data_IF_728280827472
#
_entry.id   IF_728280827472
#
_cell.length_a   1.000
_cell.length_b   1.000
_cell.length_c   1.000
_cell.angle_alpha   90.00
_cell.angle_beta   90.00
_cell.angle_gamma   90.00
#
_symmetry.space_group_name_H-M   'P 1'
#
loop_
_entity.id
_entity.type
_entity.pdbx_description
1 polymer ?
#
# COMPACT_ATOMS: atom_id res chain seq x y z
N UNK A 1 21.69 -0.89 16.91
CA UNK A 1 22.54 0.28 16.98
C UNK A 1 23.51 0.59 17.56
N UNK A 2 24.63 0.78 17.65
CA UNK A 2 25.80 0.87 18.99
C UNK A 2 25.74 1.99 19.67
N UNK A 3 26.11 1.67 21.06
CA UNK A 3 26.05 2.69 21.52
C UNK A 3 26.48 4.26 21.18
N UNK A 4 28.06 4.25 20.24
CA UNK A 4 28.77 5.16 19.76
C UNK A 4 27.91 6.20 19.00
N UNK A 5 27.71 5.40 18.28
CA UNK A 5 26.56 6.20 16.80
C UNK A 5 25.28 7.17 18.04
N UNK A 6 25.20 7.19 19.02
CA UNK A 6 24.04 8.17 19.62
C UNK A 6 24.40 9.23 19.56
N UNK A 7 26.09 9.40 19.49
CA UNK A 7 26.88 10.58 19.77
C UNK A 7 27.02 11.48 18.51
N UNK A 8 26.93 11.25 17.67
CA UNK A 8 26.80 11.76 16.53
C UNK A 8 25.64 12.69 16.60
N UNK A 9 25.87 14.25 16.32
CA UNK A 9 24.96 15.23 16.30
C UNK A 9 24.28 14.71 15.04
N UNK A 10 22.98 15.37 15.23
CA UNK A 10 22.22 15.46 13.37
C UNK A 10 22.20 16.28 12.93
N UNK A 11 23.27 17.24 13.26
CA UNK A 11 23.70 18.40 12.57
C UNK A 11 24.10 18.08 11.28
N UNK A 12 24.51 17.06 10.69
CA UNK A 12 24.77 16.65 9.47
C UNK A 12 23.81 16.17 8.41
N UNK A 13 22.84 16.02 9.46
CA UNK A 13 21.39 14.97 8.91
C UNK A 13 20.09 16.27 9.00
N UNK A 14 20.02 17.58 8.82
CA UNK A 14 19.57 18.57 9.41
C UNK A 14 18.08 18.58 8.66
N UNK A 15 18.69 18.22 7.28
CA UNK A 15 17.52 18.38 6.30
C UNK A 15 16.97 17.24 6.32
N UNK A 16 15.42 17.02 5.48
CA UNK A 16 14.96 15.51 5.29
C UNK A 16 15.26 15.05 4.49
N UNK A 17 15.62 15.39 3.22
CA UNK A 17 16.19 15.08 2.15
C UNK A 17 17.43 13.45 2.28
N UNK A 18 18.56 14.09 3.31
CA UNK A 18 19.51 13.52 4.07
C UNK A 18 19.21 12.23 4.70
N UNK A 19 17.94 12.04 5.26
CA UNK A 19 17.41 10.87 5.78
C UNK A 19 16.02 10.06 4.42
N UNK A 20 16.17 10.17 2.79
CA UNK A 20 15.76 9.93 1.85
C UNK A 20 17.10 8.83 1.54
N UNK A 21 16.50 7.49 1.57
CA UNK A 21 17.31 6.24 0.70
C UNK A 21 16.58 6.17 -0.58
N UNK A 22 17.26 5.41 -1.56
CA UNK A 22 17.33 4.96 -2.61
C UNK A 22 17.54 3.62 -2.82
N UNK A 23 16.39 2.61 -3.36
CA UNK A 23 16.71 1.56 -3.87
C UNK A 23 18.15 1.87 -5.04
N UNK A 24 18.81 0.21 -4.96
CA UNK A 24 20.19 0.23 -6.10
C UNK A 24 19.46 0.67 -7.17
N UNK A 25 18.45 -0.63 -7.20
CA UNK A 25 17.93 -0.43 -8.81
C UNK A 25 16.71 0.83 -9.21
N UNK A 26 16.63 1.45 -8.16
CA UNK A 26 16.19 2.97 -8.68
C UNK A 26 17.58 4.02 -9.11
N UNK A 27 18.55 3.99 -8.26
CA UNK A 27 19.88 4.87 -8.78
C UNK A 27 19.99 3.96 -10.35
N UNK A 28 20.79 2.43 -10.07
CA UNK A 28 20.41 2.32 -11.43
C UNK A 28 19.83 2.61 -12.95
N UNK A 29 18.37 2.28 -12.64
CA UNK A 29 17.62 2.72 -13.23
C UNK A 29 17.17 4.42 -14.13
N UNK A 30 17.69 5.09 -13.20
CA UNK A 30 17.60 6.55 -13.48
C UNK A 30 18.87 7.09 -14.30
N UNK A 31 20.18 6.24 -13.72
CA UNK A 31 21.48 6.46 -14.23
C UNK A 31 21.01 5.94 -16.04
N UNK A 32 20.17 4.80 -15.84
CA UNK A 32 20.56 4.21 -17.62
C UNK A 32 19.39 5.25 -18.83
N UNK A 33 18.24 5.73 -17.61
CA UNK A 33 17.49 6.88 -18.65
C UNK A 33 18.00 7.46 -18.52
N UNK A 34 18.85 8.25 -17.95
CA UNK A 34 19.36 9.63 -18.34
C UNK A 34 20.48 9.16 -18.96
N UNK A 35 21.49 8.56 -18.69
CA UNK A 35 22.38 8.12 -20.15
C UNK A 35 21.51 7.77 -21.65
N UNK A 36 20.53 6.94 -21.35
CA UNK A 36 19.89 7.27 -22.73
C UNK A 36 18.88 8.42 -23.39
N UNK A 37 18.83 9.26 -21.88
CA UNK A 37 18.00 10.60 -22.46
C UNK A 37 19.57 11.53 -23.47
N UNK A 38 20.42 11.03 -22.72
CA UNK A 38 21.53 11.89 -23.61
C UNK A 38 21.77 11.30 -25.10
N UNK A 39 22.13 10.06 -25.17
CA UNK A 39 21.66 9.65 -26.90
C UNK A 39 20.72 9.75 -27.36
N UNK A 40 19.21 10.18 -26.82
CA UNK A 40 18.29 10.95 -27.40
C UNK A 40 18.61 12.17 -27.85
N UNK A 41 19.13 12.98 -26.91
CA UNK A 41 19.18 13.87 -27.42
C UNK A 41 20.23 14.54 -28.44
N UNK A 42 21.10 14.06 -28.97
CA UNK A 42 21.82 14.11 -30.07
C UNK A 42 21.05 13.84 -31.21
N UNK A 43 19.65 13.10 -31.46
CA UNK A 43 19.20 12.97 -32.69
C UNK A 43 18.38 14.08 -32.39
N UNK A 44 17.72 14.73 -31.36
CA UNK A 44 16.23 15.94 -31.20
C UNK A 44 16.50 15.92 -29.76
N UNK A 45 17.08 17.15 -29.61
CA UNK A 45 16.69 17.94 -27.76
C UNK A 45 15.86 17.14 -26.87
N UNK A 46 14.27 17.23 -27.62
CA UNK A 46 13.61 17.22 -26.84
C UNK A 46 13.59 15.68 -26.64
N UNK A 47 13.80 14.56 -27.40
CA UNK A 47 13.34 13.27 -26.85
C UNK A 47 14.41 12.88 -25.39
N UNK A 48 15.41 13.63 -24.89
CA UNK A 48 15.75 13.92 -23.72
C UNK A 48 14.82 13.54 -22.28
N UNK A 49 13.90 14.31 -22.91
CA UNK A 49 12.60 14.75 -21.36
C UNK A 49 11.66 13.37 -21.19
N UNK A 50 11.94 12.23 -22.61
CA UNK A 50 11.21 11.34 -22.67
C UNK A 50 11.73 10.33 -21.99
N UNK A 51 13.07 10.11 -22.23
CA UNK A 51 13.68 9.34 -21.32
C UNK A 51 14.13 9.52 -19.94
N UNK A 52 14.59 10.90 -19.38
CA UNK A 52 14.68 11.70 -18.24
C UNK A 52 13.45 11.75 -17.40
N UNK A 53 11.74 11.93 -17.69
CA UNK A 53 10.75 12.08 -16.95
C UNK A 53 10.58 10.50 -16.10
N UNK A 54 10.72 9.63 -17.07
CA UNK A 54 10.60 8.27 -16.23
C UNK A 54 11.75 7.57 -15.60
N UNK A 55 12.81 8.40 -15.56
CA UNK A 55 14.00 8.15 -14.93
C UNK A 55 13.75 8.69 -13.22
N UNK A 56 13.53 9.88 -13.59
CA UNK A 56 13.03 10.56 -12.20
C UNK A 56 11.84 9.77 -11.44
N UNK A 57 10.85 9.50 -12.33
CA UNK A 57 9.69 8.47 -11.92
C UNK A 57 10.33 7.15 -11.02
N UNK A 58 11.29 6.46 -11.65
CA UNK A 58 11.87 5.48 -11.00
C UNK A 58 12.46 5.32 -9.64
N UNK A 59 13.20 6.40 -9.80
CA UNK A 59 13.82 6.74 -8.85
C UNK A 59 12.69 7.30 -7.43
N UNK A 60 11.40 8.07 -7.93
CA UNK A 60 10.67 8.47 -6.63
C UNK A 60 10.08 6.85 -6.45
N UNK A 61 9.94 6.26 -7.44
CA UNK A 61 9.07 4.86 -6.84
C UNK A 61 9.67 3.62 -6.28
N UNK A 62 11.10 4.33 -6.05
CA UNK A 62 12.44 3.30 -5.41
C UNK A 62 12.61 3.96 -3.89
N UNK A 63 11.94 4.99 -3.71
CA UNK A 63 12.41 6.18 -2.50
C UNK A 63 11.88 5.30 -0.97
N UNK A 64 12.74 5.00 -0.04
CA UNK A 64 12.83 4.99 0.90
C UNK A 64 13.11 6.07 2.10
N UNK A 65 12.91 6.00 3.57
CA UNK A 65 12.99 6.93 4.63
C UNK A 65 13.32 6.92 6.02
N UNK A 66 14.41 6.53 6.67
CA UNK A 66 14.48 6.44 7.93
C UNK A 66 13.88 7.37 8.69
N UNK A 67 13.05 6.57 9.84
CA UNK A 67 11.94 7.28 10.22
C UNK A 67 12.49 7.33 11.85
N UNK A 68 11.72 7.68 12.94
CA UNK A 68 12.13 7.80 14.28
C UNK A 68 10.57 8.17 14.76
N UNK A 69 10.21 6.52 14.92
CA UNK A 69 9.02 6.23 15.83
C UNK A 69 8.92 6.59 17.13
N UNK A 70 7.87 7.04 17.94
CA UNK A 70 7.69 7.06 19.22
C UNK A 70 7.65 5.99 19.94
N UNK A 71 8.78 5.44 20.79
CA UNK A 71 8.35 3.85 21.15
C UNK A 71 7.42 3.76 22.41
N UNK A 72 6.41 4.83 22.96
CA UNK A 72 5.80 4.57 24.16
C UNK A 72 4.44 3.61 23.06
N UNK A 73 4.32 2.29 24.24
CA UNK A 73 3.39 1.43 24.10
C UNK A 73 1.92 1.86 23.62
N UNK A 74 1.35 2.93 24.50
CA UNK A 74 0.47 3.60 24.65
C UNK A 74 -0.43 4.23 23.61
N UNK A 75 0.38 4.54 22.45
CA UNK A 75 0.22 4.88 21.28
C UNK A 75 0.51 4.06 19.83
N UNK A 76 -1.26 3.70 18.99
CA UNK A 76 -0.87 3.43 17.50
C UNK A 76 -0.09 4.36 17.25
N UNK A 77 0.15 4.16 15.89
CA UNK A 77 1.67 5.27 14.78
C UNK A 77 1.18 4.52 13.64
N UNK A 78 0.79 5.40 12.64
CA UNK A 78 0.68 5.45 11.35
C UNK A 78 1.45 4.37 10.56
N UNK A 79 1.10 3.44 9.70
CA UNK A 79 1.98 2.48 9.31
C UNK A 79 2.75 3.31 7.91
N UNK A 80 1.69 4.45 6.89
CA UNK A 80 1.82 5.17 5.93
C UNK A 80 2.29 6.76 6.12
N UNK A 81 3.17 7.27 5.36
CA UNK A 81 2.99 8.69 5.11
C UNK A 81 1.44 8.89 4.08
N UNK A 82 0.72 9.72 4.22
CA UNK A 82 -0.66 10.28 3.56
C UNK A 82 -1.27 11.16 4.34
N UNK A 83 -2.38 11.30 3.70
CA UNK A 83 -3.44 12.00 4.46
C UNK A 83 -4.76 11.22 5.19
N UNK A 84 -5.55 11.18 5.85
CA UNK A 84 -6.80 10.73 6.73
C UNK A 84 -7.75 11.49 5.56
N UNK A 85 -8.28 10.29 5.25
CA UNK A 85 -9.51 10.39 3.96
C UNK A 85 -11.06 10.61 4.71
N UNK A 86 -11.34 9.13 5.92
CA UNK A 86 -12.41 9.32 6.52
C UNK A 86 -11.97 8.41 7.42
N UNK A 87 -12.88 8.05 8.32
CA UNK A 87 -13.10 7.29 9.65
C UNK A 87 -14.31 6.90 10.09
N UNK A 88 -14.45 5.54 10.12
CA UNK A 88 -15.95 5.00 10.46
C UNK A 88 -15.96 3.74 10.99
N UNK A 89 -16.48 3.55 11.74
CA UNK A 89 -16.95 2.45 12.98
C UNK A 89 -17.62 1.34 11.43
N UNK A 90 -16.93 0.32 11.07
CA UNK A 90 -17.54 -0.60 10.03
C UNK A 90 -17.08 -2.17 10.48
N UNK A 91 -17.26 -3.40 9.61
CA UNK A 91 -16.65 -4.29 10.19
C UNK A 91 -15.25 -4.39 9.38
N UNK A 92 -14.31 -5.06 10.62
CA UNK A 92 -12.99 -5.34 9.80
C UNK A 92 -13.21 -6.90 8.77
N UNK A 93 -12.57 -6.16 7.41
CA UNK A 93 -12.45 -7.43 6.44
C UNK A 93 -11.83 -8.32 6.99
N UNK A 94 -12.70 -9.92 6.10
CA UNK A 94 -12.43 -11.04 6.59
C UNK A 94 -10.71 -11.44 6.58
N UNK A 95 -9.92 -11.04 6.26
CA UNK A 95 -8.85 -11.68 5.97
C UNK A 95 -8.29 -11.15 7.16
N UNK A 96 -8.63 -9.68 7.75
CA UNK A 96 -7.71 -9.41 9.00
C UNK A 96 -8.30 -10.40 9.91
N UNK A 97 -9.53 -11.33 10.58
CA UNK A 97 -9.81 -12.43 11.40
C UNK A 97 -9.99 -11.58 12.67
N UNK A 98 -10.46 -10.10 12.41
CA UNK A 98 -10.56 -9.26 14.17
C UNK A 98 -12.34 -9.26 14.40
N UNK A 99 -12.81 -9.73 15.47
CA UNK A 99 -14.40 -9.97 15.38
C UNK A 99 -14.93 -8.82 15.95
N UNK A 100 -16.29 -8.50 15.47
CA UNK A 100 -17.42 -7.48 15.80
C UNK A 100 -16.32 -6.05 14.67
N UNK A 101 -17.06 -4.78 15.36
CA UNK A 101 -16.69 -3.40 14.71
C UNK A 101 -15.55 -2.85 15.08
N UNK A 102 -15.01 -2.05 13.75
CA UNK A 102 -13.67 -1.83 14.33
C UNK A 102 -13.84 0.13 13.95
N UNK A 103 -12.75 0.53 13.98
CA UNK A 103 -12.89 2.00 13.26
C UNK A 103 -12.11 1.41 12.50
N UNK A 104 -12.31 2.25 11.18
CA UNK A 104 -11.58 1.85 10.18
C UNK A 104 -11.00 3.74 9.97
N UNK A 105 -9.06 3.75 9.89
CA UNK A 105 -9.13 4.96 9.71
C UNK A 105 -8.47 5.02 8.06
N UNK A 106 -8.89 5.53 7.32
CA UNK A 106 -8.89 5.21 5.81
C UNK A 106 -7.72 6.72 5.42
N UNK A 107 -6.49 5.73 4.74
CA UNK A 107 -5.59 6.55 4.73
C UNK A 107 -5.20 6.86 3.00
N UNK A 108 -5.08 7.92 2.58
CA UNK A 108 -4.60 7.80 0.73
C UNK A 108 -3.15 8.42 0.86
N UNK A 109 -2.33 7.51 0.12
CA UNK A 109 -0.78 8.03 0.12
C UNK A 109 -0.35 8.32 -1.32
N UNK A 110 0.17 9.75 -1.46
CA UNK A 110 0.93 10.21 -2.95
C UNK A 110 1.91 9.39 -3.27
N UNK A 111 2.05 8.99 -4.84
CA UNK A 111 3.15 7.67 -5.22
C UNK A 111 4.05 8.48 -4.96
N UNK A 112 4.58 9.81 -5.01
CA UNK A 112 5.75 10.65 -4.09
C UNK A 112 6.67 10.21 -2.88
N UNK A 113 5.56 10.16 -1.95
CA UNK A 113 5.82 10.11 -0.48
C UNK A 113 7.26 8.17 -0.51
N UNK A 114 7.25 8.20 1.13
CA UNK A 114 8.11 7.11 1.05
C UNK A 114 6.97 6.15 0.81
N UNK A 115 8.13 4.94 0.33
CA UNK A 115 7.23 3.90 -0.06
C UNK A 115 7.35 2.56 1.25
N UNK A 116 7.85 3.00 2.22
CA UNK A 116 7.98 1.97 3.74
C UNK A 116 7.06 2.11 3.81
N UNK A 117 6.36 0.79 4.66
CA UNK A 117 4.87 0.70 5.17
C UNK A 117 5.77 0.02 7.09
N UNK A 118 5.05 0.68 7.93
CA UNK A 118 5.86 0.89 9.30
C UNK A 118 4.51 -0.16 10.06
N UNK A 119 5.28 -0.70 11.15
CA UNK A 119 4.27 -1.98 12.29
C UNK A 119 3.75 -0.41 12.71
N UNK A 120 2.25 -0.75 13.19
CA UNK A 120 1.88 0.70 13.93
C UNK A 120 2.00 0.46 15.30
N UNK A 121 1.59 -1.18 15.99
CA UNK A 121 2.38 -1.40 17.46
C UNK A 121 3.69 -2.16 17.35
N UNK A 122 4.05 -1.91 18.01
CA UNK A 122 4.97 -3.27 19.12
C UNK A 122 4.28 -4.60 19.46
N UNK A 123 4.80 -5.64 18.91
CA UNK A 123 3.93 -7.27 19.36
C UNK A 123 4.50 -8.15 18.05
N UNK A 124 3.22 -8.91 18.30
CA UNK A 124 3.50 -9.99 17.14
C UNK A 124 2.79 -10.44 15.79
N UNK A 125 3.05 -10.22 14.64
CA UNK A 125 2.59 -10.15 13.54
C UNK A 125 1.53 -11.70 13.51
N UNK A 126 -0.03 -12.03 14.13
CA UNK A 126 -0.48 -12.89 14.17
C UNK A 126 -0.97 -13.53 12.82
N UNK A 127 -1.28 -12.79 11.72
CA UNK A 127 -1.49 -12.79 9.87
C UNK A 127 -0.53 -11.59 9.15
N UNK A 128 -0.90 -12.53 8.09
CA UNK A 128 -0.01 -12.01 6.84
C UNK A 128 -0.85 -12.14 5.87
N UNK A 129 -2.09 -11.68 5.37
CA UNK A 129 -2.47 -12.39 3.82
C UNK A 129 -2.51 -11.34 2.78
N UNK A 130 -2.36 -12.07 1.79
CA UNK A 130 -1.78 -11.17 0.35
C UNK A 130 -2.92 -11.74 -0.86
N UNK A 131 -3.59 -10.69 -1.41
CA UNK A 131 -4.40 -10.55 -2.48
C UNK A 131 -4.03 -10.08 -3.53
N UNK A 132 -3.65 -11.47 -4.28
CA UNK A 132 -2.54 -11.10 -5.83
C UNK A 132 -3.79 -9.94 -6.71
N UNK A 133 -3.20 -8.82 -7.68
CA UNK A 133 -4.28 -7.76 -8.23
C UNK A 133 -4.13 -8.08 -9.75
N UNK A 134 -5.73 -7.88 -10.70
CA UNK A 134 -5.72 -8.48 -11.70
C UNK A 134 -5.06 -7.43 -12.66
N UNK A 135 -3.91 -7.60 -13.17
CA UNK A 135 -3.53 -6.45 -14.35
C UNK A 135 -4.09 -5.70 -14.97
N UNK A 136 -5.39 -6.23 -15.13
CA UNK A 136 -6.36 -5.39 -16.12
C UNK A 136 -7.12 -3.87 -15.13
N UNK A 137 -7.02 -3.71 -13.72
CA UNK A 137 -7.17 -2.62 -12.78
C UNK A 137 -6.13 -1.85 -12.69
N UNK A 138 -5.31 -1.39 -13.78
CA UNK A 138 -5.19 0.11 -14.56
C UNK A 138 -6.05 1.22 -14.30
N UNK A 139 -4.66 2.05 -13.58
CA UNK A 139 -5.73 3.34 -13.40
C UNK A 139 -6.67 3.51 -12.47
N UNK A 140 -7.29 2.68 -11.29
CA UNK A 140 -8.00 2.71 -10.10
C UNK A 140 -7.22 3.62 -9.69
N UNK A 141 -8.68 4.69 -9.59
CA UNK A 141 -9.21 6.10 -8.49
C UNK A 141 -9.99 6.01 -7.22
N UNK A 142 -10.25 4.71 -6.53
CA UNK A 142 -10.56 4.28 -5.43
C UNK A 142 -10.06 3.28 -4.70
N UNK A 143 -10.50 3.04 -3.56
CA UNK A 143 -9.57 2.02 -2.66
C UNK A 143 -10.66 0.45 -2.70
N UNK A 144 -11.77 0.84 -3.07
CA UNK A 144 -13.24 -0.34 -3.11
C UNK A 144 -12.96 -1.13 -4.28
N UNK A 145 -11.89 -0.21 -5.45
CA UNK A 145 -12.50 -0.96 -7.21
C UNK A 145 -11.49 -2.46 -6.56
N UNK A 146 -12.23 -3.12 -7.87
CA UNK A 146 -11.79 -4.87 -8.01
C UNK A 146 -10.91 -5.23 -8.51
N UNK A 147 -10.07 -6.58 -8.32
CA UNK A 147 -8.61 -6.59 -8.79
C UNK A 147 -7.11 -5.73 -8.45
N UNK A 148 -7.55 -4.86 -7.40
CA UNK A 148 -6.66 -4.50 -6.97
C UNK A 148 -5.52 -5.52 -6.11
N UNK A 149 -4.21 -5.33 -6.07
CA UNK A 149 -3.31 -5.88 -5.17
C UNK A 149 -3.63 -5.40 -3.90
N UNK A 150 -3.63 -6.30 -2.66
CA UNK A 150 -3.63 -5.90 -1.68
C UNK A 150 -2.84 -6.94 -0.51
N UNK A 151 -3.01 -5.99 0.90
CA UNK A 151 -2.18 -6.74 1.81
C UNK A 151 -2.72 -6.89 3.61
N UNK A 152 -3.24 -7.92 4.29
CA UNK A 152 -3.69 -7.81 5.56
C UNK A 152 -2.72 -7.94 6.13
N UNK A 153 -2.62 -7.22 7.23
CA UNK A 153 -1.52 -7.38 8.59
C UNK A 153 -2.12 -7.48 9.56
N UNK A 154 -2.00 -7.89 10.93
CA UNK A 154 -2.88 -8.47 12.00
C UNK A 154 -1.28 -8.06 13.25
N UNK A 155 -1.39 -7.13 13.94
CA UNK A 155 -0.55 -6.67 15.10
C UNK A 155 -1.55 -6.88 16.30
N UNK A 156 -0.79 -8.37 17.18
CA UNK A 156 -1.31 -8.09 18.31
C UNK A 156 0.24 -7.86 19.90
N UNK A 157 -0.27 -6.95 20.74
CA UNK A 157 0.56 -6.82 21.61
C UNK A 157 -0.68 -7.17 22.93
N UNK A 158 -0.14 -7.26 24.00
CA UNK A 158 -0.85 -7.40 25.33
C UNK A 158 -2.08 -6.50 25.56
N UNK A 159 -2.39 -5.88 25.01
CA UNK A 159 -3.16 -4.41 25.55
C UNK A 159 -3.88 -4.46 24.50
N UNK A 160 -3.58 -4.24 22.77
CA UNK A 160 -4.31 -3.94 21.79
C UNK A 160 -4.18 -4.71 20.17
N UNK A 161 -5.18 -5.40 20.19
CA UNK A 161 -5.32 -6.14 18.54
C UNK A 161 -5.49 -5.04 17.56
N UNK A 162 -4.42 -4.76 16.19
CA UNK A 162 -4.82 -3.62 15.28
C UNK A 162 -4.31 -4.33 13.68
N UNK A 163 -4.97 -3.56 13.15
CA UNK A 163 -4.55 -4.55 11.58
C UNK A 163 -4.62 -3.32 10.79
N UNK A 164 -4.05 -3.62 8.97
CA UNK A 164 -4.28 -2.48 8.25
C UNK A 164 -4.81 -3.63 7.07
N UNK A 165 -5.34 -3.15 6.09
CA UNK A 165 -5.48 -3.23 4.60
C UNK A 165 -4.66 -2.08 3.93
N UNK A 166 -3.09 -2.90 3.14
CA UNK A 166 -3.05 -1.72 2.14
C UNK A 166 -3.65 -2.52 0.39
N UNK A 167 -3.89 -1.22 -0.10
CA UNK A 167 -4.46 -1.68 -1.57
C UNK A 167 -2.91 -1.07 -1.93
N UNK A 168 -2.46 -1.41 -3.27
CA UNK A 168 -1.91 -0.69 -4.51
C UNK A 168 -3.11 -0.05 -5.13
N UNK A 169 -2.28 0.84 -6.05
CA UNK A 169 -3.14 1.51 -6.83
C UNK A 169 -2.88 1.32 -8.70
N UNK A 170 -3.27 1.24 -9.73
CA UNK A 170 -3.17 1.69 -10.66
C UNK A 170 -1.91 0.90 -11.78
N UNK A 171 -1.17 0.33 -11.32
CA UNK A 171 0.39 0.45 -11.74
C UNK A 171 1.04 -1.26 -11.81
N UNK A 172 -0.34 -1.91 -11.70
CA UNK A 172 0.25 -3.71 -11.25
C UNK A 172 1.09 -4.20 -10.08
N UNK A 173 1.22 -5.07 -9.65
CA UNK A 173 1.61 -5.82 -8.55
C UNK A 173 2.84 -5.18 -8.17
N UNK A 174 2.96 -4.70 -6.77
CA UNK A 174 4.64 -3.54 -6.74
C UNK A 174 4.79 -3.71 -4.92
N UNK A 175 4.58 -4.66 -4.51
CA UNK A 175 4.22 -5.41 -2.48
C UNK A 175 5.40 -5.86 -2.23
N UNK A 176 6.08 -5.46 -1.55
CA UNK A 176 7.14 -6.19 -1.32
C UNK A 176 7.02 -6.69 0.31
N UNK A 177 7.06 -7.59 1.09
CA UNK A 177 6.53 -8.25 2.67
C UNK A 177 7.69 -8.70 3.11
N UNK A 178 8.08 -7.97 3.75
CA UNK A 178 9.35 -7.59 5.10
C UNK A 178 9.56 -8.29 6.14
N UNK A 179 8.18 -9.28 6.36
CA UNK A 179 8.23 -9.66 8.08
C UNK A 179 7.42 -10.78 7.73
N UNK A 180 7.32 -11.90 8.50
CA UNK A 180 6.77 -12.94 7.96
C UNK A 180 5.31 -13.12 9.67
N UNK A 181 4.38 -13.98 9.32
CA UNK A 181 3.59 -14.18 10.11
C UNK A 181 4.43 -15.30 11.47
N UNK A 182 4.16 -14.75 13.00
CA UNK A 182 4.60 -15.38 14.00
C UNK A 182 5.81 -14.14 14.84
N UNK A 183 6.34 -13.37 13.38
CA UNK A 183 7.36 -12.49 13.94
C UNK A 183 7.03 -11.50 15.70
N UNK A 184 8.16 -11.53 15.84
CA UNK A 184 7.71 -10.31 16.88
C UNK A 184 8.50 -9.21 17.11
N UNK A 185 7.54 -8.04 16.09
CA UNK A 185 8.62 -6.59 15.88
C UNK A 185 8.22 -5.01 16.93
N UNK A 186 8.94 -4.57 16.64
CA UNK A 186 9.52 -3.07 17.18
C UNK A 186 7.98 -2.41 16.32
N UNK A 187 7.51 -1.32 16.92
CA UNK A 187 6.75 -0.30 16.66
C UNK A 187 7.33 0.47 15.84
N UNK A 188 6.65 1.00 14.44
CA UNK A 188 7.75 1.50 13.36
C UNK A 188 8.18 0.76 12.47
N UNK A 189 9.03 -0.39 13.29
CA UNK A 189 9.97 -1.02 12.28
C UNK A 189 8.82 -1.69 10.71
N UNK A 190 9.76 -1.11 9.35
CA UNK A 190 9.29 -1.39 7.95
C UNK A 190 8.62 -2.87 7.97
N UNK A 191 7.69 -3.23 7.90
CA UNK A 191 7.03 -4.75 7.90
C UNK A 191 6.43 -4.57 6.32
N UNK A 192 6.63 -3.76 5.35
CA UNK A 192 6.25 -4.11 4.12
C UNK A 192 7.22 -2.72 3.61
N UNK A 193 6.84 -2.73 1.52
CA UNK A 193 7.15 -1.87 1.14
C UNK A 193 6.28 -1.79 -0.52
N UNK A 194 5.25 -0.50 -0.63
CA UNK A 194 4.67 -0.33 -1.44
C UNK A 194 5.21 0.61 -2.56
N UNK A 195 5.55 0.57 -3.42
CA UNK A 195 6.05 1.36 -4.53
C UNK A 195 4.86 2.26 -4.88
N UNK A 196 5.04 3.13 -5.44
CA UNK A 196 3.79 4.23 -6.11
C UNK A 196 2.54 4.62 -5.71
N UNK A 197 2.78 4.62 -4.08
CA UNK A 197 1.36 5.33 -3.31
C UNK A 197 0.28 4.17 -3.13
N UNK A 198 -1.01 4.70 -2.77
CA UNK A 198 -2.38 3.36 -2.87
C UNK A 198 -3.14 3.90 -1.48
N UNK A 199 -3.92 2.85 -0.94
CA UNK A 199 -4.65 3.27 0.47
C UNK A 199 -4.32 2.44 1.32
N UNK A 200 -4.24 2.95 2.34
CA UNK A 200 -4.11 1.72 3.36
C UNK A 200 -5.07 2.08 4.65
N UNK A 201 -6.23 1.23 5.19
CA UNK A 201 -6.87 1.42 5.67
C UNK A 201 -6.64 0.46 7.01
N UNK A 202 -6.47 1.38 8.55
CA UNK A 202 -6.00 0.90 9.77
C UNK A 202 -7.48 0.42 10.64
N UNK A 203 -7.31 -0.87 11.03
CA UNK A 203 -8.79 -1.11 11.84
C UNK A 203 -8.23 -1.18 13.52
N UNK A 204 -8.82 -0.38 14.20
CA UNK A 204 -8.65 -0.74 15.47
C UNK A 204 -10.50 -0.79 16.11
N UNK A 205 -10.35 -1.75 16.89
CA UNK A 205 -11.40 -2.51 17.50
C UNK A 205 -12.58 -1.69 17.86
N UNK A 206 -13.63 -1.61 17.60
CA UNK A 206 -14.24 -0.55 18.16
C UNK A 206 -14.71 -0.11 19.96
N UNK A 207 -14.23 -1.22 20.14
CA UNK A 207 -14.18 -1.13 22.08
C UNK A 207 -13.32 -1.43 22.88
N UNK A 208 -11.98 -1.28 22.32
CA UNK A 208 -10.15 -1.14 22.54
C UNK A 208 -10.17 0.43 23.25
N UNK A 209 -9.43 0.27 24.42
CA UNK A 209 -9.19 1.29 25.30
C UNK A 209 -8.99 2.96 24.16
N UNK A 210 -9.05 3.82 24.75
CA UNK A 210 -8.61 5.02 24.01
C UNK A 210 -9.05 5.88 23.04
N UNK A 211 -9.00 6.30 22.60
CA UNK A 211 -9.97 7.31 20.99
C UNK A 211 -8.55 7.78 19.97
N UNK A 212 -9.35 7.63 18.67
CA UNK A 212 -8.03 8.04 17.92
C UNK A 212 -7.77 9.84 18.23
N UNK A 213 -6.67 10.00 17.52
CA UNK A 213 -5.84 11.54 18.00
C UNK A 213 -5.76 12.64 16.58
N UNK A 214 -6.60 11.90 15.39
CA UNK A 214 -7.04 12.63 13.67
C UNK A 214 -7.88 12.79 13.71
N UNK A 215 -7.91 13.57 12.38
CA UNK A 215 -9.25 13.30 11.91
C UNK A 215 -9.08 13.35 10.67
N UNK A 216 -10.47 13.52 9.91
CA UNK A 216 -10.24 13.25 7.98
C UNK A 216 -9.28 14.61 7.47
N UNK A 217 -8.75 14.86 6.83
CA UNK A 217 -7.91 15.78 6.14
C UNK A 217 -6.46 16.02 6.74
N UNK A 218 -6.18 15.56 8.64
CA UNK A 218 -5.11 15.51 8.45
C UNK A 218 -3.84 15.12 8.11
N UNK A 219 -2.80 15.48 7.42
CA UNK A 219 -1.69 14.80 7.38
C UNK A 219 -0.89 14.15 8.14
N UNK A 220 -0.50 12.78 7.44
CA UNK A 220 0.42 11.64 8.01
C UNK A 220 1.93 11.62 8.12
N UNK A 221 2.34 11.08 8.87
CA UNK A 221 3.90 10.68 9.05
C UNK A 221 4.17 9.48 8.74
N UNK A 222 4.52 8.81 8.14
CA UNK A 222 4.60 6.86 8.29
C UNK A 222 5.59 6.45 9.59
N UNK A 223 5.06 6.40 10.23
CA UNK A 223 5.77 5.41 11.94
C UNK A 223 6.43 6.55 13.30
N UNK A 224 5.49 7.46 12.41
CA UNK A 224 6.21 9.14 13.35
C UNK A 224 4.66 9.62 14.26
N UNK A 225 3.69 9.65 12.98
CA UNK A 225 1.96 10.38 13.47
C UNK A 225 1.46 9.51 14.12
N UNK A 226 0.89 9.80 15.48
CA UNK A 226 0.26 8.92 16.11
C UNK A 226 -1.35 9.16 15.40
N UNK A 227 -2.08 8.17 15.36
CA UNK A 227 -3.25 7.91 15.20
C UNK A 227 -4.37 7.76 16.56
N UNK A 228 -3.73 7.19 17.57
CA UNK A 228 -4.67 6.60 18.44
C UNK A 228 -4.03 6.49 19.52
N UNK A 229 -4.34 7.04 20.65
CA UNK A 229 -3.82 7.03 21.79
C UNK A 229 -5.24 6.45 23.06
N UNK A 230 -4.13 5.47 23.35
CA UNK A 230 -5.01 4.09 24.35
C UNK A 230 -5.31 4.97 26.08
N UNK A 231 -4.60 6.24 26.59
CA UNK A 231 -5.45 6.41 27.67
C UNK A 231 -6.44 7.73 27.59
N UNK A 232 -6.01 8.01 26.12
CA UNK A 232 -7.25 9.78 25.54
C UNK A 232 -9.07 8.49 25.74
N UNK A 233 -9.43 9.81 27.21
CA UNK A 233 -11.52 9.06 26.82
C UNK A 233 -12.22 9.41 25.74
N UNK A 234 -12.72 8.27 25.43
CA UNK A 234 -13.50 8.77 23.97
C UNK A 234 -14.51 10.07 24.28
N UNK A 235 -14.29 10.38 25.46
CA UNK A 235 -15.55 11.59 25.37
C UNK A 235 -14.38 12.77 24.99
N UNK A 236 -13.34 12.63 25.26
CA UNK A 236 -12.44 13.58 24.91
C UNK A 236 -12.05 13.69 23.17
N UNK A 237 -12.56 12.79 23.08
CA UNK A 237 -11.69 12.43 21.26
C UNK A 237 -12.08 13.65 20.22
N UNK A 238 -11.27 14.34 19.35
CA UNK A 238 -11.77 14.97 18.37
C UNK A 238 -12.84 14.88 17.03
N UNK A 239 -12.97 13.04 17.58
CA UNK A 239 -13.54 12.66 16.58
C UNK A 239 -14.64 12.12 17.09
N UNK A 240 -16.00 12.39 16.95
CA UNK A 240 -16.80 11.46 17.08
C UNK A 240 -17.58 10.91 16.06
N UNK A 241 -17.85 9.24 15.88
CA UNK A 241 -18.49 8.74 14.57
C UNK A 241 -19.92 8.92 14.51
N UNK A 242 -20.03 9.96 13.44
CA UNK A 242 -21.28 10.47 13.00
C UNK A 242 -22.50 9.34 12.75
N UNK A 243 -23.57 9.34 12.82
CA UNK A 243 -24.54 8.02 13.06
C UNK A 243 -24.65 7.73 11.80
N UNK A 244 -24.78 9.06 11.13
CA UNK A 244 -25.58 8.68 9.49
C UNK A 244 -24.50 7.86 8.45
N UNK A 245 -23.61 7.94 8.88
CA UNK A 245 -22.18 7.10 8.30
C UNK A 245 -22.46 5.53 8.50
N UNK A 246 -23.20 5.02 9.54
CA UNK A 246 -23.60 3.37 9.28
C UNK A 246 -24.83 3.05 8.49
N UNK A 247 -25.49 3.69 7.77
CA UNK A 247 -25.91 3.61 6.40
C UNK A 247 -25.09 2.59 5.47
N UNK A 248 -25.30 1.93 5.18
CA UNK A 248 -25.20 0.98 4.12
C UNK A 248 -25.61 2.14 2.58
N UNK A 249 -24.49 2.29 1.92
CA UNK A 249 -25.38 2.97 0.58
C UNK A 249 -26.59 2.31 -0.19
N UNK A 250 -27.72 2.62 0.34
CA UNK A 250 -28.71 2.17 -0.09
C UNK A 250 -28.40 1.75 -1.94
N UNK A 251 -28.87 1.08 -2.26
CA UNK A 251 -28.92 0.85 -4.13
C UNK A 251 -29.35 1.92 -4.42
N UNK A 252 -28.71 3.12 -5.04
CA UNK A 252 -29.68 4.43 -6.05
C UNK A 252 -29.93 4.47 -6.99
N UNK A 253 -31.35 3.52 -6.90
CA UNK A 253 -31.86 3.06 -8.59
C UNK A 253 -32.15 4.53 -8.94
N UNK A 254 -31.62 5.12 -10.13
CA UNK A 254 -31.43 6.51 -10.97
C UNK A 254 -33.01 6.68 -10.72
N UNK A 255 -33.34 7.76 -10.24
CA UNK A 255 -34.54 8.55 -9.80
C UNK A 255 -34.74 9.60 -11.00
N UNK A 256 -35.32 9.13 -12.25
CA UNK A 256 -35.71 9.94 -13.32
C UNK A 256 -37.43 10.45 -13.22
N UNK A 257 -37.48 11.84 -12.31
CA UNK A 257 -38.39 11.78 -11.84
C UNK A 257 -37.93 13.46 -11.90
N UNK A 258 -37.60 13.86 -13.03
CA UNK A 258 -38.15 15.67 -13.21
C UNK A 258 -38.06 15.88 -14.81
N UNK A 259 -38.32 14.80 -15.57
CA UNK A 259 -38.85 15.74 -17.41
C UNK A 259 -40.61 15.99 -16.96
N UNK A 260 -40.60 17.48 -17.22
CA UNK A 260 -41.80 18.19 -17.52
C UNK A 260 -41.87 17.55 -19.03
N UNK A 261 -43.45 17.52 -19.33
CA UNK A 261 -43.95 17.15 -20.24
C UNK A 261 -43.79 18.21 -21.49
N UNK A 262 -42.39 18.03 -22.43
CA UNK A 262 -42.52 18.87 -23.74
C UNK A 262 -44.01 19.51 -24.35
N UNK A 263 -43.79 20.59 -23.80
CA UNK A 263 -45.20 21.29 -25.03
C UNK A 263 -45.15 21.59 -26.65
N UNK A 264 -45.88 21.65 -27.75
CA UNK A 264 -45.56 21.16 -28.94
C UNK A 264 -44.47 22.67 -29.27
N UNK A 265 -44.31 22.40 -30.41
CA UNK A 265 -43.06 23.66 -30.52
C UNK A 265 -44.45 24.74 -31.25
N UNK A 266 -44.51 25.55 -31.14
CA UNK A 266 -45.03 27.13 -32.21
C UNK A 266 -43.81 27.96 -32.99
N UNK A 267 -44.14 28.38 -34.13
CA UNK A 267 -42.80 28.16 -35.26
C UNK A 267 -42.71 29.75 -34.02
N UNK A 268 -41.21 29.90 -34.72
CA UNK A 268 -40.38 31.12 -34.28
C UNK A 268 -40.78 32.48 -35.88
N UNK A 269 -41.17 33.17 -35.48
CA UNK A 269 -41.04 34.09 -36.64
C UNK A 269 -39.79 34.51 -36.97
N UNK A 270 -39.47 34.89 -38.48
CA UNK A 270 -38.11 35.69 -38.51
C UNK A 270 -38.04 36.98 -38.35
N UNK A 271 -36.60 37.03 -37.70
CA UNK A 271 -36.38 38.79 -37.38
C UNK A 271 -35.28 38.81 -38.09
N UNK A 272 -35.21 39.95 -39.11
CA UNK A 272 -34.47 41.02 -39.97
C UNK A 272 -33.38 41.46 -39.17
N UNK A 273 -32.09 41.72 -39.67
CA UNK A 273 -31.21 42.48 -38.95
C UNK A 273 -31.18 44.12 -39.60
N UNK A 274 -31.23 44.91 -39.09
CA UNK A 274 -31.37 46.37 -39.10
C UNK A 274 -30.10 47.05 -40.10
N UNK A 275 -30.15 48.02 -40.93
CA UNK A 275 -29.07 48.15 -41.50
C UNK A 275 -27.50 49.38 -40.81
N UNK A 276 -26.68 49.13 -41.40
CA UNK A 276 -25.02 50.18 -41.11
C UNK A 276 -24.78 51.22 -42.12
N UNK A 277 -24.66 52.43 -41.81
CA UNK A 277 -24.94 53.51 -42.52
C UNK A 277 -23.67 53.66 -43.76
N UNK A 278 -23.85 54.42 -44.86
CA UNK A 278 -23.52 54.65 -46.15
C UNK A 278 -22.30 55.25 -46.32
N UNK A 279 -20.96 54.89 -47.29
CA UNK A 279 -19.63 55.18 -47.34
C UNK A 279 -19.91 56.09 -48.28
N UNK A 280 -18.55 57.16 -48.54
CA UNK A 280 -18.61 58.41 -49.57
C UNK A 280 -17.48 58.00 -50.21
N UNK A 281 -17.52 58.34 -51.52
CA UNK A 281 -16.63 57.90 -52.71
C UNK A 281 -15.72 58.82 -52.51
N UNK A 282 -13.93 57.68 -53.09
CA UNK A 282 -13.84 58.60 -54.29
C UNK A 282 -12.37 57.79 -54.37
N UNK A 283 -11.92 57.12 -55.77
CA UNK A 283 -10.60 57.66 -56.75
C UNK A 283 -9.76 56.28 -56.30
N UNK A 284 -8.85 55.77 -56.75
CA UNK A 284 -8.34 56.65 -58.89
C UNK A 284 -7.51 55.42 -59.56
N UNK A 285 -7.29 55.39 -60.65
CA UNK A 285 -6.45 54.85 -61.32
C UNK A 285 -5.60 53.53 -61.12
N UNK A 286 -5.75 52.91 -62.18
CA UNK A 286 -4.88 52.25 -63.39
C UNK A 286 -3.74 50.95 -63.05
N UNK A 287 -3.33 49.99 -64.00
CA UNK A 287 -2.62 49.21 -63.52
C UNK A 287 -2.80 47.89 -64.91
N UNK A 288 -2.78 48.14 -65.95
CA UNK A 288 -2.48 46.97 -67.45
C UNK A 288 -1.92 45.59 -66.67
N UNK A 289 -2.31 44.67 -67.55
CA UNK A 289 -2.97 43.78 -68.37
C UNK A 289 -1.78 43.39 -69.90
N UNK A 290 -1.56 41.85 -69.30
CA UNK A 290 -1.48 41.41 -70.74
C UNK A 290 -2.79 40.01 -70.32
N UNK A 291 -3.78 39.42 -71.04
CA UNK A 291 -4.26 38.86 -72.07
C UNK A 291 -3.11 37.65 -72.78
N UNK A 292 -3.46 36.06 -73.16
CA UNK A 292 -4.91 35.89 -73.27
C UNK A 292 -5.07 34.68 -73.69
N UNK A 293 -6.24 33.48 -73.33
CA UNK A 293 -6.95 32.78 -74.38
C UNK A 293 -7.75 32.02 -74.05
N UNK A 294 -8.97 31.55 -74.47
CA UNK A 294 -10.26 31.25 -74.51
C UNK A 294 -10.11 29.73 -74.96
N UNK A 295 -10.75 28.77 -74.59
CA UNK A 295 -12.11 28.51 -73.93
C UNK A 295 -12.67 27.09 -73.56
N UNK A 296 -13.78 26.68 -73.37
CA UNK A 296 -14.30 26.86 -71.70
C UNK A 296 -15.47 25.53 -71.52
N UNK A 297 -16.59 26.43 -70.65
CA UNK A 297 -17.57 25.49 -70.72
C UNK A 297 -17.54 24.33 -69.29
N UNK A 298 -17.85 25.05 -68.51
CA UNK A 298 -19.32 24.38 -67.91
C UNK A 298 -19.63 22.77 -67.56
N UNK A 299 -20.33 22.39 -66.58
CA UNK A 299 -20.47 23.00 -65.27
C UNK A 299 -20.47 21.90 -64.38
N UNK A 300 -20.13 21.42 -63.27
CA UNK A 300 -19.74 20.08 -62.04
C UNK A 300 -21.63 20.29 -60.88
N UNK A 301 -22.43 19.09 -60.53
CA UNK A 301 -23.13 18.43 -60.10
C UNK A 301 -22.77 17.72 -58.90
N UNK A 302 -23.25 17.32 -57.92
CA UNK A 302 -22.56 16.87 -56.62
C UNK A 302 -22.87 14.94 -56.16
N UNK A 303 -21.71 14.75 -55.64
CA UNK A 303 -22.10 13.15 -55.05
C UNK A 303 -22.52 13.04 -53.78
N UNK A 304 -23.72 12.07 -53.55
CA UNK A 304 -24.35 11.91 -51.71
C UNK A 304 -23.60 11.09 -50.87
N UNK A 305 -23.88 11.52 -49.60
CA UNK A 305 -23.37 11.31 -48.58
C UNK A 305 -23.71 9.54 -48.03
N UNK A 306 -22.96 8.60 -47.38
CA UNK A 306 -23.58 6.93 -46.99
C UNK A 306 -24.20 6.96 -45.71
N UNK A 307 -24.80 5.67 -45.53
CA UNK A 307 -26.07 5.55 -44.28
C UNK A 307 -25.69 5.10 -43.63
N UNK A 308 -25.81 4.96 -42.43
CA UNK A 308 -25.83 4.29 -41.14
C UNK A 308 -26.67 2.39 -41.03
N UNK A 309 -26.45 1.61 -40.99
CA UNK A 309 -27.10 0.42 -40.58
C UNK A 309 -26.57 -0.38 -39.20
N UNK A 310 -27.59 -0.74 -38.60
CA UNK A 310 -27.52 -1.24 -36.89
C UNK A 310 -27.01 -2.37 -37.14
N UNK A 311 -26.92 -3.56 -35.94
CA UNK A 311 -25.99 -4.72 -35.67
C UNK A 311 -27.50 -5.60 -35.54
N UNK A 312 -27.04 -6.88 -36.10
CA UNK A 312 -28.28 -7.74 -35.73
C UNK A 312 -27.63 -8.96 -34.98
N UNK A 313 -28.43 -9.52 -34.23
CA UNK A 313 -28.91 -11.00 -32.45
C UNK A 313 -29.12 -12.39 -34.07
N UNK A 314 -28.59 -12.95 -33.66
CA UNK A 314 -28.62 -14.63 -33.51
C UNK A 314 -28.18 -15.52 -32.82
N UNK A 315 -28.70 -16.30 -32.02
CA UNK A 315 -28.31 -16.96 -30.95
C UNK A 315 -28.09 -18.70 -31.24
N UNK A 316 -27.64 -19.19 -30.72
CA UNK A 316 -27.54 -21.07 -30.10
C UNK A 316 -27.65 -21.93 -31.61
N UNK A 317 -26.60 -22.82 -31.32
CA UNK A 317 -26.76 -24.62 -31.47
C UNK A 317 -25.57 -24.98 -30.80
N UNK A 318 -26.58 -25.14 -29.91
CA UNK A 318 -25.56 -26.73 -29.26
C UNK A 318 -25.32 -28.18 -30.15
N UNK A 319 -24.42 -28.58 -29.61
CA UNK A 319 -24.08 -30.21 -30.13
C UNK A 319 -23.24 -30.97 -29.26
N UNK A 320 -24.01 -31.75 -28.37
CA UNK A 320 -23.02 -33.07 -27.89
C UNK A 320 -23.36 -33.77 -29.18
N UNK A 321 -22.29 -35.15 -29.20
CA UNK A 321 -21.78 -36.46 -28.33
C UNK A 321 -20.39 -37.19 -28.89
N UNK A 322 -20.06 -37.63 -27.55
CA UNK A 322 -19.07 -38.91 -27.80
C UNK A 322 -17.79 -38.67 -27.61
N UNK A 323 -17.45 -39.75 -26.17
CA UNK A 323 -16.41 -39.71 -25.25
C UNK A 323 -15.24 -40.55 -26.15
N UNK A 324 -14.25 -40.35 -25.61
CA UNK A 324 -13.59 -41.79 -25.21
C UNK A 324 -12.36 -41.18 -24.03
N UNK A 325 -12.41 -42.05 -22.52
CA UNK A 325 -11.42 -42.45 -21.76
C UNK A 325 -10.61 -43.78 -22.14
N UNK A 326 -9.58 -44.17 -21.86
CA UNK A 326 -9.04 -43.91 -20.55
C UNK A 326 -7.20 -44.23 -19.53
N UNK A 327 -7.17 -44.13 -18.86
CA UNK A 327 -5.72 -44.82 -18.20
C UNK A 327 -4.81 -43.98 -18.21
N UNK A 328 -4.24 -44.37 -16.43
CA UNK A 328 -3.01 -44.19 -15.78
C UNK A 328 -2.73 -42.97 -15.25
N UNK A 329 -2.04 -42.99 -13.93
CA UNK A 329 -1.42 -43.81 -13.15
C UNK A 329 -1.48 -42.92 -11.34
N UNK A 330 -1.81 -43.64 -10.31
CA UNK A 330 -1.47 -42.52 -9.36
C UNK A 330 -1.08 -43.73 -8.42
N UNK A 331 0.00 -43.78 -7.49
CA UNK A 331 0.53 -44.38 -6.65
C UNK A 331 0.69 -43.78 -5.30
N UNK A 332 -0.35 -44.81 -3.92
CA UNK A 332 -0.99 -44.00 -2.77
C UNK A 332 -0.38 -43.28 -1.39
N UNK A 333 -1.05 -42.84 -0.52
CA UNK A 333 -0.82 -42.62 0.62
C UNK A 333 -0.65 -43.64 1.55
N UNK A 334 0.20 -43.37 2.05
CA UNK A 334 0.94 -44.63 3.36
C UNK A 334 0.28 -44.16 5.04
N UNK A 335 -0.64 -44.85 5.66
CA UNK A 335 -0.60 -44.68 6.87
C UNK A 335 1.00 -45.28 7.40
N UNK A 336 1.15 -44.77 8.74
CA UNK A 336 2.40 -45.31 9.39
C UNK A 336 2.21 -45.22 10.68
N UNK A 337 1.17 -45.84 11.46
CA UNK A 337 1.14 -45.96 12.94
C UNK A 337 2.37 -47.44 13.37
N UNK A 338 3.01 -46.69 14.35
CA UNK A 338 3.70 -47.85 14.56
C UNK A 338 3.30 -49.17 15.75
N UNK A 339 3.50 -50.50 15.62
CA UNK A 339 3.38 -51.50 16.62
C UNK A 339 3.96 -51.41 18.03
N UNK A 340 3.45 -52.57 18.62
CA UNK A 340 3.83 -52.48 20.26
C UNK A 340 4.06 -53.28 20.73
N UNK A 341 4.73 -53.97 21.95
CA UNK A 341 5.19 -54.82 22.61
C UNK A 341 6.74 -54.38 22.89
N UNK A 342 6.89 -55.14 24.49
CA UNK A 342 6.03 -55.43 25.56
C UNK A 342 6.45 -54.55 26.89
N UNK A 343 5.65 -54.69 27.83
CA UNK A 343 5.38 -55.02 29.01
C UNK A 343 6.47 -54.81 30.43
N UNK A 344 6.97 -54.45 31.58
CA UNK A 344 6.68 -55.25 32.45
C UNK A 344 5.72 -54.20 33.31
N UNK A 345 5.80 -54.78 34.89
CA UNK A 345 4.82 -53.87 35.73
C UNK A 345 5.21 -53.32 37.36
N UNK A 346 3.76 -53.15 37.77
CA UNK A 346 3.62 -52.88 39.12
C UNK A 346 4.73 -51.90 39.83
N UNK A 347 3.56 -50.86 40.84
CA UNK A 347 3.45 -50.22 41.85
C UNK A 347 4.53 -50.91 43.10
N UNK A 348 4.17 -50.25 44.35
CA UNK A 348 4.69 -48.39 44.83
C UNK A 348 5.40 -48.33 46.17
N UNK A 349 6.25 -47.54 46.55
CA UNK A 349 6.33 -46.67 47.53
C UNK A 349 7.19 -47.52 48.68
N UNK A 350 7.72 -47.45 50.01
CA UNK A 350 7.82 -45.53 50.12
C UNK A 350 8.68 -44.78 50.95
N UNK A 351 8.63 -43.54 51.21
CA UNK A 351 9.66 -43.31 52.62
C UNK A 351 11.48 -43.20 52.40
N UNK A 352 12.01 -42.52 52.47
CA UNK A 352 12.68 -41.60 53.59
C UNK A 352 13.27 -40.19 53.44
N UNK A 353 13.29 -39.28 54.48
CA UNK A 353 14.16 -37.78 54.55
C UNK A 353 15.02 -38.16 55.66
N UNK A 354 15.81 -37.28 55.65
CA UNK A 354 16.55 -36.10 56.17
C UNK A 354 16.73 -34.74 56.17
N UNK A 355 15.98 -33.80 56.29
CA UNK A 355 16.21 -32.79 57.50
C UNK A 355 17.15 -31.57 56.91
N UNK A 356 16.89 -30.50 56.81
CA UNK A 356 16.84 -29.54 57.24
C UNK A 356 18.29 -29.02 57.68
N UNK A 357 18.98 -27.73 56.20
CA UNK A 357 19.60 -26.87 57.20
C UNK A 357 19.90 -25.89 55.85
N UNK A 358 19.74 -24.55 56.50
CA UNK A 358 19.49 -22.94 55.98
C UNK A 358 19.41 -22.43 57.09
N UNK A 359 20.75 -20.74 56.94
CA UNK A 359 20.63 -20.26 56.18
C UNK A 359 21.76 -19.40 55.91
N UNK A 360 21.79 -18.12 55.01
CA UNK A 360 22.74 -17.27 55.19
C UNK A 360 24.43 -17.47 55.10
N UNK A 361 24.74 -17.26 53.86
CA UNK A 361 26.07 -16.42 53.64
C UNK A 361 25.91 -15.67 52.02
N UNK A 362 26.50 -14.61 51.66
CA UNK A 362 26.10 -13.31 50.74
C UNK A 362 26.48 -14.18 48.87
N UNK A 363 25.62 -14.05 48.44
CA UNK A 363 25.61 -14.43 46.90
C UNK A 363 25.85 -12.50 45.95
N UNK A 364 27.49 -12.59 46.36
CA UNK A 364 27.64 -11.51 45.06
C UNK A 364 28.03 -12.26 43.98
N UNK A 365 26.96 -11.12 42.87
CA UNK A 365 27.01 -11.36 41.74
C UNK A 365 28.47 -11.31 40.85
N UNK A 366 29.59 -10.79 41.44
CA UNK A 366 30.71 -10.61 40.84
C UNK A 366 31.75 -12.40 40.93
N UNK A 367 31.46 -13.50 42.08
CA UNK A 367 31.67 -14.33 42.21
C UNK A 367 30.70 -15.30 41.29
N UNK A 368 29.95 -15.12 41.08
CA UNK A 368 29.30 -16.00 39.89
C UNK A 368 30.14 -16.01 38.63
N UNK A 369 30.08 -14.74 38.46
CA UNK A 369 31.03 -14.29 37.11
C UNK A 369 31.96 -14.51 36.52
N UNK A 370 32.30 -14.40 37.87
CA UNK A 370 34.29 -15.14 38.04
C UNK A 370 34.58 -16.82 37.88
N UNK A 371 33.35 -17.31 38.42
CA UNK A 371 33.30 -19.08 38.20
C UNK A 371 33.10 -19.36 37.37
N UNK A 372 32.14 -18.71 36.25
CA UNK A 372 31.67 -18.94 34.92
C UNK A 372 33.20 -18.81 33.93
N UNK A 373 33.38 -17.60 34.00
CA UNK A 373 35.21 -17.52 33.06
C UNK A 373 36.13 -18.61 33.35
N UNK A 374 36.46 -18.88 34.87
CA UNK A 374 37.33 -20.24 34.98
C UNK A 374 36.44 -21.02 34.64
N UNK A 375 35.30 -21.65 34.21
CA UNK A 375 34.53 -22.99 33.70
C UNK A 375 34.62 -23.03 32.24
N UNK A 376 34.82 -21.76 31.57
CA UNK A 376 34.92 -21.25 30.21
C UNK A 376 36.78 -21.32 29.99
N UNK A 377 37.41 -21.05 30.64
CA UNK A 377 38.55 -21.57 30.01
C UNK A 377 38.78 -22.83 30.32
N UNK A 378 38.67 -23.75 31.44
CA UNK A 378 38.76 -24.81 31.56
C UNK A 378 38.21 -25.60 30.40
N UNK A 379 36.75 -24.88 29.62
CA UNK A 379 36.33 -25.81 28.43
C UNK A 379 37.17 -25.28 26.96
N UNK A 380 38.53 -24.24 26.97
CA UNK A 380 38.56 -23.60 26.08
C UNK A 380 40.03 -24.57 25.71
N UNK A 381 40.90 -25.07 26.72
CA UNK A 381 41.93 -25.97 26.91
C UNK A 381 43.05 -24.95 26.85
N UNK A 382 43.03 -24.14 27.64
CA UNK A 382 44.94 -23.47 28.38
C UNK A 382 44.94 -23.91 29.51
N UNK A 383 45.40 -25.00 29.85
CA UNK A 383 46.49 -24.77 30.84
C UNK A 383 47.82 -24.17 29.83
N UNK A 384 48.14 -23.23 30.82
CA UNK A 384 49.41 -22.54 30.91
C UNK A 384 50.46 -23.17 32.36
N UNK A 385 51.26 -23.54 31.61
CA UNK A 385 52.65 -24.73 32.13
C UNK A 385 53.74 -23.66 32.89
N UNK A 386 52.85 -23.30 33.94
CA UNK A 386 54.51 -22.34 34.58
C UNK A 386 55.46 -23.46 35.67
N UNK A 387 56.03 -23.95 34.62
CA UNK A 387 57.24 -25.15 35.03
C UNK A 387 58.60 -24.97 34.80
N UNK A 388 59.25 -23.46 34.84
CA UNK A 388 60.38 -23.77 34.51
C UNK A 388 61.13 -22.43 35.06
N UNK A 389 61.27 -22.89 36.39
CA UNK A 389 63.01 -21.90 36.31
C UNK A 389 63.72 -22.26 37.79
N UNK A 390 64.64 -23.26 36.69
CA UNK A 390 65.81 -23.97 37.63
C UNK A 390 67.01 -24.20 36.89
#
# INVERSE_FOLDING_TARGET
>A
MNMADRDTSLSHKTFPWFRSGFDLEGVVGFLAAWLLGILLAMVWEPLFWLAFIPGILILFATRTVERVTPQTEEHVVTPCDGVVVSMVETEAPAALRMAGPAIRIRISSSPFVANNIHAPIAGAIDRIEREEGDPKSFAAMKAETEGLERLSMVFSSDVLRTGFVLATGALGPRLDVKADAGDRILKGKTVATRRLGGWCDVYVPARSPGAAVVEPGRTLVGGETILWDLHMNAAEAPFEPSRDDLREPEPTAPQYSDLEPAAPAVAATAVTPDPMPPEVASGETTGAAETTDFSGIDPVEPQPTPEVVPPSVEEEVETEIGGLAPESEQPPITDNLPPEVAEETAHPGPESTPSSASPEEDSDPASMFERLRQQARRLAGDEDDDSENR
#
